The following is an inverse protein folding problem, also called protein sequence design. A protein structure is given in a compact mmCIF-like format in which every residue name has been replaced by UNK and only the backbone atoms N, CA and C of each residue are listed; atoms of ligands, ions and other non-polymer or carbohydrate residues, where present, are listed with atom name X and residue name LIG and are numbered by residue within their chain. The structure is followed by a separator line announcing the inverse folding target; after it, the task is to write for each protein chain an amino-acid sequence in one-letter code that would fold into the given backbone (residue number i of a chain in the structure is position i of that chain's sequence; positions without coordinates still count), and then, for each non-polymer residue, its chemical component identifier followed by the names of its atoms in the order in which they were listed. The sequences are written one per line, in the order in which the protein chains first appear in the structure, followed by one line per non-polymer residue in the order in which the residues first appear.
data_IF_114742096508
#
_entry.id   IF_114742096508
#
_cell.length_a   1.000
_cell.length_b   1.000
_cell.length_c   1.000
_cell.angle_alpha   90.00
_cell.angle_beta   90.00
_cell.angle_gamma   90.00
#
_symmetry.space_group_name_H-M   'P 1'
#
loop_
_entity.id
_entity.type
_entity.pdbx_description
1 polymer ?
#
# COMPACT_ATOMS: atom_id res chain seq x y z
N UNK A 1 14.82 -9.65 27.11
CA UNK A 1 15.01 -9.27 28.61
C UNK A 1 14.10 -9.31 28.99
N UNK A 2 13.82 -10.45 30.10
CA UNK A 2 12.88 -10.24 31.35
C UNK A 2 13.16 -9.59 31.95
N UNK A 3 12.36 -8.26 32.39
CA UNK A 3 12.70 -7.23 33.66
C UNK A 3 12.63 -8.45 35.03
N UNK A 4 13.86 -7.91 35.23
CA UNK A 4 14.72 -8.21 36.38
C UNK A 4 13.39 -7.52 37.47
N UNK A 5 13.03 -8.36 38.46
CA UNK A 5 12.21 -8.00 39.20
C UNK A 5 12.60 -7.21 40.53
N UNK A 6 11.42 -6.04 40.61
CA UNK A 6 11.99 -5.13 41.56
C UNK A 6 12.34 -5.59 42.86
N UNK A 7 12.18 -7.09 43.00
CA UNK A 7 12.85 -7.03 44.59
C UNK A 7 14.83 -8.14 44.34
N UNK A 8 14.74 -8.41 42.94
CA UNK A 8 15.86 -8.85 43.12
C UNK A 8 16.99 -7.79 42.47
N UNK A 9 16.16 -6.62 41.97
CA UNK A 9 17.35 -5.11 41.95
C UNK A 9 17.82 -4.34 43.54
N UNK A 10 16.62 -4.51 44.29
CA UNK A 10 16.80 -4.56 45.58
C UNK A 10 18.01 -4.71 46.67
N UNK A 11 17.69 -6.31 46.61
CA UNK A 11 18.66 -7.00 46.67
C UNK A 11 20.22 -6.78 46.14
N UNK A 12 20.10 -6.58 44.95
CA UNK A 12 21.49 -6.43 44.35
C UNK A 12 22.22 -4.68 44.75
N UNK A 13 21.43 -4.04 45.18
CA UNK A 13 21.52 -2.74 45.46
C UNK A 13 22.12 -2.82 47.08
N UNK A 14 21.40 -3.44 47.84
CA UNK A 14 21.78 -3.63 49.37
C UNK A 14 23.28 -3.98 49.51
N UNK A 15 23.76 -5.80 48.56
CA UNK A 15 24.33 -6.31 48.60
C UNK A 15 25.83 -5.47 48.27
N UNK A 16 25.89 -4.46 46.84
CA UNK A 16 26.29 -3.89 46.40
C UNK A 16 26.37 -2.54 47.26
N UNK A 17 25.70 -2.10 48.29
CA UNK A 17 25.88 -1.00 49.37
C UNK A 17 26.91 -1.46 50.44
N UNK A 18 26.55 -2.78 50.66
CA UNK A 18 27.43 -3.38 51.96
C UNK A 18 29.42 -3.97 50.85
N UNK A 19 29.12 -3.53 49.63
CA UNK A 19 30.72 -3.62 49.17
C UNK A 19 30.95 -5.25 49.15
N UNK A 20 29.61 -6.25 48.92
CA UNK A 20 29.75 -7.62 48.58
C UNK A 20 30.67 -7.54 46.88
N UNK A 21 31.14 -7.90 46.79
CA UNK A 21 32.04 -8.85 45.11
C UNK A 21 31.19 -9.47 43.96
N UNK A 22 30.71 -8.78 43.11
CA UNK A 22 29.66 -8.87 41.93
C UNK A 22 29.39 -10.79 41.52
N UNK A 23 30.46 -11.07 41.56
CA UNK A 23 30.74 -12.76 42.04
C UNK A 23 29.93 -13.31 43.00
N UNK A 24 30.53 -12.73 43.95
CA UNK A 24 29.24 -13.66 45.02
C UNK A 24 27.86 -13.19 44.44
N UNK A 25 27.70 -12.30 44.57
CA UNK A 25 26.14 -11.70 44.35
C UNK A 25 25.38 -12.64 43.62
N UNK A 26 26.30 -12.59 42.83
CA UNK A 26 25.89 -13.84 41.44
C UNK A 26 25.41 -15.01 41.39
N UNK A 27 26.34 -15.71 42.14
CA UNK A 27 26.35 -16.82 42.74
C UNK A 27 25.25 -17.31 43.65
N UNK A 28 24.62 -16.34 44.87
CA UNK A 28 23.84 -16.76 45.86
C UNK A 28 23.13 -16.33 45.08
N UNK A 29 22.72 -15.78 43.76
CA UNK A 29 21.32 -15.49 42.90
C UNK A 29 21.16 -16.84 42.57
N UNK A 30 22.12 -17.64 41.84
CA UNK A 30 22.00 -18.84 41.02
C UNK A 30 21.43 -20.06 42.08
N UNK A 31 22.20 -20.01 43.29
CA UNK A 31 21.96 -20.91 44.12
C UNK A 31 20.84 -20.83 45.06
N UNK A 32 20.16 -19.53 45.24
CA UNK A 32 18.40 -19.36 45.16
C UNK A 32 17.76 -19.60 43.98
N UNK A 33 18.00 -19.97 42.68
CA UNK A 33 16.98 -20.76 41.93
C UNK A 33 16.87 -19.55 41.06
N UNK A 34 17.96 -18.69 40.87
CA UNK A 34 17.40 -17.63 39.90
C UNK A 34 18.39 -17.98 38.67
N UNK A 35 17.68 -17.69 37.22
CA UNK A 35 18.62 -17.95 36.28
C UNK A 35 19.94 -16.86 35.73
N UNK A 36 20.83 -17.78 35.66
CA UNK A 36 22.49 -17.33 35.55
C UNK A 36 22.04 -15.93 34.70
N UNK A 37 21.10 -15.55 33.63
CA UNK A 37 20.54 -14.17 33.26
C UNK A 37 19.85 -13.29 33.54
N UNK A 38 19.24 -13.82 34.48
CA UNK A 38 18.55 -12.84 35.60
C UNK A 38 19.64 -12.23 36.26
N UNK A 39 20.55 -13.54 37.02
CA UNK A 39 21.08 -12.85 38.27
C UNK A 39 22.43 -12.07 37.63
N UNK A 40 22.89 -12.46 36.22
CA UNK A 40 24.09 -11.50 35.97
C UNK A 40 23.21 -9.67 35.30
N UNK A 41 22.11 -10.06 34.72
CA UNK A 41 21.17 -8.02 34.72
C UNK A 41 20.98 -7.73 35.17
N UNK A 42 20.82 -8.32 37.00
CA UNK A 42 20.82 -7.61 38.03
C UNK A 42 21.41 -6.79 38.91
N UNK A 43 23.06 -7.87 38.30
CA UNK A 43 24.03 -7.01 38.95
C UNK A 43 24.76 -6.16 38.07
N UNK A 44 24.41 -6.21 36.41
CA UNK A 44 24.62 -5.47 35.80
C UNK A 44 23.97 -4.04 35.64
N UNK A 45 22.80 -4.31 36.58
CA UNK A 45 22.23 -3.43 36.25
C UNK A 45 22.63 -1.95 37.52
N UNK A 46 23.97 -1.95 37.68
CA UNK A 46 24.52 -0.74 38.27
C UNK A 46 25.77 -0.46 37.84
N UNK A 47 26.52 1.01 37.49
CA UNK A 47 27.50 0.99 36.76
C UNK A 47 28.54 0.55 37.78
N UNK A 48 29.83 0.58 37.21
CA UNK A 48 30.83 0.55 38.14
C UNK A 48 31.40 2.13 38.03
N UNK A 49 31.34 2.35 39.38
CA UNK A 49 31.89 3.80 39.68
C UNK A 49 32.43 3.79 41.30
N UNK A 50 33.86 5.14 40.93
CA UNK A 50 34.05 5.34 42.87
C UNK A 50 33.31 5.86 43.15
N UNK A 51 32.12 5.93 43.19
CA UNK A 51 30.85 6.55 44.47
C UNK A 51 30.61 5.57 45.77
N UNK A 52 30.96 5.80 47.14
CA UNK A 52 30.68 4.75 47.74
C UNK A 52 28.97 4.15 47.78
N UNK A 53 28.35 4.31 46.70
CA UNK A 53 26.91 4.07 46.81
C UNK A 53 26.44 3.35 45.47
N UNK A 54 26.15 2.65 45.58
CA UNK A 54 25.90 2.00 43.68
C UNK A 54 24.86 2.44 42.82
N UNK A 55 25.55 2.76 41.88
CA UNK A 55 24.49 3.90 40.94
C UNK A 55 24.26 3.12 39.92
N UNK A 56 22.50 3.27 39.57
CA UNK A 56 21.86 2.76 38.97
C UNK A 56 22.40 2.85 37.32
N UNK A 57 22.43 2.15 36.37
CA UNK A 57 22.45 1.92 35.14
C UNK A 57 21.01 2.53 34.64
N UNK A 58 20.85 3.82 33.66
CA UNK A 58 19.81 4.20 33.25
C UNK A 58 19.02 2.65 32.49
N UNK A 59 18.22 2.47 32.79
CA UNK A 59 16.96 1.45 32.08
C UNK A 59 16.51 2.16 30.97
N UNK A 60 16.51 1.50 29.69
CA UNK A 60 15.76 1.72 28.71
C UNK A 60 14.28 1.46 28.56
N UNK A 61 13.38 1.77 29.34
CA UNK A 61 12.15 1.67 29.75
C UNK A 61 11.01 1.96 28.04
N UNK A 62 10.71 1.15 27.31
CA UNK A 62 9.54 1.18 25.78
C UNK A 62 8.69 2.19 26.74
N UNK A 63 8.58 3.37 25.72
CA UNK A 63 7.49 4.38 26.63
C UNK A 63 6.38 4.20 25.42
N UNK A 64 5.37 3.81 25.77
CA UNK A 64 4.02 3.95 24.38
C UNK A 64 3.86 4.60 23.65
N UNK A 65 4.69 5.77 23.62
CA UNK A 65 4.91 6.26 22.11
C UNK A 65 5.80 5.72 21.47
N UNK A 66 7.02 5.59 22.04
CA UNK A 66 7.64 4.65 21.29
C UNK A 66 7.41 3.81 20.46
N UNK A 67 7.27 2.54 21.26
CA UNK A 67 6.19 1.37 20.89
C UNK A 67 5.20 1.87 19.60
N UNK A 68 4.39 2.47 20.00
CA UNK A 68 3.23 3.26 18.56
C UNK A 68 4.18 3.39 17.69
N UNK A 69 4.89 4.60 17.40
CA UNK A 69 5.89 4.90 16.62
C UNK A 69 6.46 3.61 15.54
N UNK A 70 6.99 3.01 16.55
CA UNK A 70 7.69 1.69 15.55
C UNK A 70 6.93 0.95 14.62
N UNK A 71 5.75 0.57 15.54
CA UNK A 71 4.84 -0.32 14.87
C UNK A 71 3.81 0.21 13.72
N UNK A 72 4.15 1.78 14.11
CA UNK A 72 3.12 2.44 12.94
C UNK A 72 4.21 2.49 11.57
N UNK A 73 5.33 2.61 11.64
CA UNK A 73 7.07 2.54 10.85
C UNK A 73 6.62 1.34 10.05
N UNK A 74 6.42 0.24 11.04
CA UNK A 74 6.49 -1.25 10.31
C UNK A 74 5.44 -1.17 9.53
N UNK A 75 4.02 -0.95 10.10
CA UNK A 75 3.36 -1.02 9.31
C UNK A 75 2.86 -0.04 7.85
N UNK A 76 3.45 0.91 8.07
CA UNK A 76 3.14 1.91 6.85
C UNK A 76 4.26 1.20 5.68
N UNK A 77 5.38 0.72 6.29
CA UNK A 77 6.14 0.01 5.70
C UNK A 77 5.81 -1.14 4.77
N UNK A 78 5.00 -2.10 5.34
CA UNK A 78 4.50 -3.24 4.93
C UNK A 78 3.39 -2.73 3.46
N UNK A 79 2.69 -1.77 3.75
CA UNK A 79 1.55 -1.15 3.35
C UNK A 79 2.82 -0.65 1.99
N UNK A 80 3.30 0.19 2.02
CA UNK A 80 4.74 0.53 0.68
C UNK A 80 5.03 -0.61 0.21
N UNK A 81 5.62 -1.36 0.79
CA UNK A 81 6.08 -2.43 -0.02
C UNK A 81 5.50 -3.59 -0.52
N UNK A 82 4.06 -3.60 -0.02
CA UNK A 82 3.00 -4.11 -0.92
C UNK A 82 2.86 -3.28 -2.09
N UNK A 83 1.91 -2.25 -1.76
CA UNK A 83 2.21 -1.47 -3.38
C UNK A 83 2.98 -1.57 -4.04
N UNK A 84 4.05 -1.01 -3.60
CA UNK A 84 5.00 -1.34 -4.31
C UNK A 84 5.44 -2.73 -5.59
N UNK A 85 5.44 -3.67 -4.49
CA UNK A 85 5.33 -5.00 -5.08
C UNK A 85 4.10 -5.20 -5.96
N UNK A 86 3.17 -4.73 -5.99
CA UNK A 86 1.54 -4.70 -6.88
C UNK A 86 1.93 -3.86 -8.00
N UNK A 87 2.49 -2.70 -8.02
CA UNK A 87 2.64 -1.99 -8.88
C UNK A 87 3.73 -2.61 -9.85
N UNK A 88 4.92 -2.77 -9.00
CA UNK A 88 5.77 -3.95 -10.16
C UNK A 88 5.30 -4.98 -10.96
N UNK A 89 4.48 -5.92 -10.35
CA UNK A 89 3.72 -7.11 -11.18
C UNK A 89 2.27 -6.41 -12.35
N UNK A 90 2.39 -4.85 -11.86
CA UNK A 90 1.28 -4.18 -13.09
C UNK A 90 1.98 -3.86 -13.90
N UNK A 91 3.01 -3.37 -13.64
CA UNK A 91 4.07 -2.68 -14.84
C UNK A 91 4.58 -4.20 -15.57
N UNK A 92 5.14 -5.03 -15.12
CA UNK A 92 5.84 -6.20 -15.34
C UNK A 92 4.38 -6.94 -16.75
N UNK A 93 3.33 -7.14 -16.27
CA UNK A 93 2.10 -7.53 -17.19
C UNK A 93 2.20 -6.35 -18.00
N UNK A 94 1.82 -5.45 -17.82
CA UNK A 94 1.63 -4.12 -19.01
C UNK A 94 3.01 -4.14 -20.21
N UNK A 95 4.27 -4.67 -20.24
CA UNK A 95 5.20 -4.48 -21.06
C UNK A 95 5.59 -5.71 -21.20
N UNK A 96 4.81 -6.96 -20.73
CA UNK A 96 5.16 -8.09 -21.49
C UNK A 96 4.14 -9.10 -21.42
N UNK A 97 2.65 -8.44 -21.46
CA UNK A 97 1.91 -8.88 -22.17
C UNK A 97 1.73 -9.53 -23.38
N UNK A 98 1.71 -11.19 -23.23
CA UNK A 98 1.47 -12.15 -24.38
C UNK A 98 0.63 -11.34 -25.54
N UNK A 99 0.59 -11.53 -26.67
CA UNK A 99 -0.32 -11.06 -27.98
C UNK A 99 -1.39 -11.87 -27.84
N UNK A 100 -1.98 -12.86 -26.85
CA UNK A 100 -2.80 -13.17 -26.58
C UNK A 100 -3.80 -13.08 -25.81
N UNK A 101 -2.61 -12.65 -24.46
CA UNK A 101 -3.54 -12.26 -23.38
C UNK A 101 -4.21 -10.36 -23.11
N UNK A 102 -5.31 -10.41 -23.93
CA UNK A 102 -6.05 -8.77 -24.37
C UNK A 102 -6.31 -8.19 -23.61
N UNK A 103 -5.12 -7.36 -23.26
CA UNK A 103 -5.76 -6.33 -21.74
C UNK A 103 -6.01 -6.52 -20.22
N UNK A 104 -5.08 -6.14 -19.15
CA UNK A 104 -5.54 -6.65 -18.02
C UNK A 104 -6.77 -5.72 -17.94
N UNK A 105 -7.91 -6.35 -17.27
CA UNK A 105 -8.91 -5.64 -17.08
C UNK A 105 -9.08 -5.22 -15.71
N UNK A 106 -9.01 -4.00 -15.55
CA UNK A 106 -9.39 -3.55 -14.10
C UNK A 106 -7.49 -3.04 -14.04
N UNK A 107 -6.79 -3.21 -14.73
CA UNK A 107 -5.80 -2.45 -14.75
C UNK A 107 -4.92 -1.08 -13.84
N UNK A 108 -6.30 -0.03 -14.81
CA UNK A 108 -6.56 1.27 -14.28
C UNK A 108 -6.72 1.34 -12.86
N UNK A 109 -8.15 0.46 -12.64
CA UNK A 109 -8.33 0.22 -11.25
C UNK A 109 -7.31 0.26 -9.61
N UNK A 110 -6.55 -0.80 -10.43
CA UNK A 110 -5.68 -1.71 -9.40
C UNK A 110 -4.49 -0.66 -9.20
N UNK A 111 -4.03 0.45 -10.42
CA UNK A 111 -2.97 1.34 -10.37
C UNK A 111 -3.48 2.96 -9.38
N UNK A 112 -4.83 2.81 -9.65
CA UNK A 112 -5.21 3.80 -8.54
C UNK A 112 -5.27 3.80 -7.45
N UNK A 113 -5.94 2.12 -6.83
CA UNK A 113 -5.85 1.72 -5.64
C UNK A 113 -4.51 1.54 -5.16
N UNK A 114 -3.50 1.10 -5.29
CA UNK A 114 -1.76 0.99 -5.40
C UNK A 114 -0.98 2.68 -5.30
N UNK A 115 -1.83 3.81 -6.06
CA UNK A 115 -1.29 4.65 -5.98
C UNK A 115 -2.02 5.89 -4.76
N UNK A 116 -3.09 5.37 -4.66
CA UNK A 116 -3.63 6.34 -3.08
C UNK A 116 -2.73 5.62 -1.90
N UNK A 117 -2.41 4.27 -1.81
CA UNK A 117 -1.84 3.23 -0.83
C UNK A 117 -0.25 4.30 -0.97
N UNK A 118 0.98 4.29 -1.76
CA UNK A 118 1.66 5.24 -1.82
C UNK A 118 1.54 6.98 -1.28
N UNK A 119 0.68 7.18 -2.28
CA UNK A 119 0.57 9.03 -1.60
C UNK A 119 0.03 9.19 -0.37
N UNK A 120 -0.50 8.25 0.39
CA UNK A 120 -0.68 8.08 1.91
C UNK A 120 0.44 7.57 2.48
N UNK A 121 1.03 6.28 2.39
CA UNK A 121 2.34 5.71 3.40
C UNK A 121 3.60 6.38 3.22
N UNK A 122 3.83 6.94 2.15
CA UNK A 122 5.32 7.22 1.95
C UNK A 122 5.59 8.71 2.75
N UNK A 123 4.83 9.56 2.38
CA UNK A 123 4.81 10.60 3.56
C UNK A 123 5.08 10.77 5.15
N UNK A 124 3.72 9.90 5.01
CA UNK A 124 3.90 9.49 6.47
C UNK A 124 5.15 8.79 6.95
N UNK A 125 5.33 7.35 6.33
CA UNK A 125 6.50 6.94 6.49
C UNK A 125 7.92 7.69 7.12
N UNK A 126 8.06 8.53 6.35
CA UNK A 126 9.33 9.53 5.83
C UNK A 126 9.26 10.60 7.23
N UNK A 127 8.24 10.87 7.86
CA UNK A 127 7.85 11.70 8.96
C UNK A 127 7.70 10.89 9.80
N UNK A 128 7.50 9.98 10.28
CA UNK A 128 7.91 8.77 11.30
C UNK A 128 9.50 8.30 11.61
N UNK A 129 9.86 8.09 10.29
CA UNK A 129 11.28 7.82 10.21
C UNK A 129 12.21 8.78 10.90
N UNK A 130 11.75 9.96 10.30
CA UNK A 130 12.48 11.62 10.63
C UNK A 130 11.88 11.59 12.17
N UNK A 131 11.03 11.73 13.04
CA UNK A 131 10.67 11.33 14.26
C UNK A 131 11.55 10.66 14.88
N UNK A 132 11.52 9.36 14.59
CA UNK A 132 12.30 8.43 15.53
C UNK A 132 14.23 8.72 15.08
N UNK A 133 14.16 8.70 14.24
CA UNK A 133 15.62 8.99 14.11
C UNK A 133 16.19 10.61 14.95
N UNK A 134 15.30 11.49 14.61
CA UNK A 134 15.32 13.07 15.99
C UNK A 134 15.64 12.36 17.28
N UNK A 135 14.63 11.43 17.25
CA UNK A 135 14.57 10.69 19.00
C UNK A 135 15.77 10.03 19.54
N UNK A 136 15.97 9.03 18.71
CA UNK A 136 17.55 8.81 18.89
C UNK A 136 18.94 8.83 18.83
N UNK A 137 18.56 10.11 18.20
CA UNK A 137 19.99 11.13 17.74
C UNK A 137 20.18 12.32 19.10
N UNK A 138 19.40 11.88 20.13
CA UNK A 138 19.06 12.64 21.14
C UNK A 138 18.91 11.92 22.40
N UNK A 139 18.41 10.49 22.37
CA UNK A 139 18.64 9.72 23.70
C UNK A 139 19.03 8.13 22.65
N UNK A 140 20.01 7.90 22.53
CA UNK A 140 21.04 6.77 21.72
C UNK A 140 20.28 5.35 22.49
N UNK A 141 19.80 5.40 24.04
CA UNK A 141 19.71 4.10 24.42
C UNK A 141 18.11 3.70 23.82
N UNK A 142 17.32 4.66 23.50
CA UNK A 142 16.18 4.10 22.83
C UNK A 142 16.41 3.22 21.69
N UNK A 143 17.29 3.38 21.07
CA UNK A 143 17.61 2.49 19.91
C UNK A 143 17.23 1.03 20.56
N UNK A 144 17.87 0.53 21.70
CA UNK A 144 18.12 -0.26 22.34
C UNK A 144 17.50 -1.31 22.64
N UNK A 145 15.75 -0.40 22.65
CA UNK A 145 14.42 -0.30 23.64
C UNK A 145 13.90 -2.61 23.09
N UNK A 146 13.29 -3.04 23.91
CA UNK A 146 13.14 -4.50 23.81
C UNK A 146 11.80 -4.26 22.83
N UNK A 147 10.89 -3.33 22.87
CA UNK A 147 9.79 -3.55 21.69
C UNK A 147 10.61 -3.18 20.09
N UNK A 148 11.12 -2.86 19.71
CA UNK A 148 12.19 -2.20 18.62
C UNK A 148 12.55 -3.77 18.44
N UNK A 149 13.25 -4.46 19.14
CA UNK A 149 14.00 -5.83 18.91
C UNK A 149 12.72 -6.67 18.68
N UNK A 150 11.66 -6.67 18.94
CA UNK A 150 10.57 -7.65 19.14
C UNK A 150 9.91 -7.38 17.52
N UNK A 151 10.24 -6.22 17.30
CA UNK A 151 8.86 -5.70 15.91
C UNK A 151 10.38 -6.35 14.90
N UNK A 152 11.63 -5.95 15.06
CA UNK A 152 12.14 -6.30 14.32
C UNK A 152 12.17 -7.85 14.28
N UNK A 153 12.76 -8.48 15.01
CA UNK A 153 12.25 -10.26 14.64
C UNK A 153 10.94 -10.60 14.05
N UNK A 154 9.87 -9.92 14.60
CA UNK A 154 8.45 -10.17 13.87
C UNK A 154 8.83 -10.16 11.93
N UNK A 155 9.82 -9.07 11.87
CA UNK A 155 9.57 -8.78 10.63
C UNK A 155 10.55 -9.46 9.82
N UNK A 156 11.51 -9.93 10.45
CA UNK A 156 12.20 -11.29 9.63
C UNK A 156 11.59 -12.07 9.59
N UNK A 157 10.95 -12.54 10.43
CA UNK A 157 10.17 -13.83 10.61
C UNK A 157 9.39 -13.86 9.54
N UNK A 158 8.29 -12.80 9.14
CA UNK A 158 7.19 -12.66 8.10
C UNK A 158 8.23 -12.26 6.93
N UNK A 159 9.51 -11.43 6.55
CA UNK A 159 10.15 -11.88 5.78
C UNK A 159 10.68 -13.16 4.93
N UNK A 160 11.18 -13.60 5.78
CA UNK A 160 11.67 -14.95 5.71
C UNK A 160 10.64 -16.01 5.02
N UNK A 161 9.63 -15.86 5.94
CA UNK A 161 8.19 -17.17 5.36
C UNK A 161 8.51 -16.40 3.92
N UNK A 162 7.78 -14.94 3.44
CA UNK A 162 7.90 -14.47 2.44
C UNK A 162 8.58 -15.15 0.74
N UNK A 163 9.88 -15.31 1.27
CA UNK A 163 11.25 -15.69 0.68
C UNK A 163 10.88 -17.16 0.50
N UNK A 164 10.45 -18.44 1.32
CA UNK A 164 10.16 -19.37 1.57
C UNK A 164 8.79 -19.33 0.52
N UNK A 165 8.17 -19.01 0.53
CA UNK A 165 6.85 -19.24 -0.14
C UNK A 165 6.92 -18.98 -1.85
N UNK A 166 7.94 -17.95 -1.67
CA UNK A 166 7.74 -17.67 -3.05
C UNK A 166 8.97 -18.43 -3.89
N UNK A 167 9.97 -18.81 -3.25
CA UNK A 167 11.04 -20.14 -3.42
C UNK A 167 9.85 -21.49 -3.75
N UNK A 168 8.93 -22.04 -3.24
CA UNK A 168 7.88 -22.60 -3.24
C UNK A 168 7.45 -22.57 -4.67
N UNK A 169 6.40 -20.88 -4.57
CA UNK A 169 5.98 -20.89 -6.18
C UNK A 169 6.62 -20.88 -7.16
N UNK A 170 7.94 -20.94 -7.15
CA UNK A 170 8.83 -20.94 -8.62
C UNK A 170 9.07 -22.44 -8.64
N UNK A 171 9.34 -23.09 -7.38
CA UNK A 171 9.32 -24.89 -7.62
C UNK A 171 8.30 -24.92 -8.41
N UNK A 172 6.46 -24.61 -8.15
CA UNK A 172 5.85 -25.66 -8.27
C UNK A 172 5.53 -24.87 -9.90
N UNK A 173 5.88 -23.68 -10.11
CA UNK A 173 5.87 -22.89 -12.05
C UNK A 173 6.83 -24.13 -12.39
N UNK A 174 8.20 -24.41 -12.02
CA UNK A 174 9.05 -25.47 -12.49
C UNK A 174 8.47 -26.92 -12.83
N UNK A 175 8.21 -27.55 -11.87
CA UNK A 175 7.81 -28.84 -12.08
C UNK A 175 6.16 -28.56 -12.52
N UNK A 176 5.50 -27.92 -12.96
CA UNK A 176 4.25 -27.78 -13.90
C UNK A 176 4.59 -27.45 -15.41
N UNK A 177 6.18 -27.00 -15.20
CA UNK A 177 6.49 -26.72 -17.13
C UNK A 177 5.78 -24.99 -17.49
N UNK A 178 5.39 -24.73 -16.02
CA UNK A 178 5.04 -23.28 -16.71
C UNK A 178 5.63 -22.13 -16.39
N UNK A 179 6.67 -22.26 -16.36
CA UNK A 179 8.03 -21.19 -15.82
C UNK A 179 8.31 -20.00 -16.63
N UNK A 180 7.34 -19.26 -17.06
CA UNK A 180 7.12 -18.20 -17.43
C UNK A 180 8.17 -16.73 -17.81
N UNK A 181 8.78 -16.13 -18.35
CA UNK A 181 9.49 -14.67 -18.20
C UNK A 181 8.63 -13.94 -17.49
N UNK A 182 7.69 -13.59 -16.82
CA UNK A 182 6.71 -12.59 -16.23
C UNK A 182 6.69 -13.52 -14.95
N UNK A 183 6.42 -14.46 -15.22
CA UNK A 183 6.78 -15.28 -13.28
C UNK A 183 7.89 -15.13 -12.65
N UNK A 184 8.84 -15.33 -14.00
CA UNK A 184 10.59 -15.16 -12.65
C UNK A 184 10.71 -13.72 -12.51
N UNK A 185 10.11 -13.38 -13.28
CA UNK A 185 10.11 -11.45 -13.01
C UNK A 185 9.86 -10.95 -11.76
N UNK A 186 8.33 -11.32 -11.57
CA UNK A 186 7.83 -11.07 -10.65
C UNK A 186 7.96 -11.90 -9.18
N UNK A 187 8.67 -13.17 -9.26
CA UNK A 187 9.37 -13.59 -8.02
C UNK A 187 10.14 -13.15 -7.94
N UNK A 188 11.40 -12.64 -8.83
CA UNK A 188 12.51 -11.62 -8.52
C UNK A 188 12.09 -10.61 -7.74
N UNK A 189 11.09 -9.85 -7.99
CA UNK A 189 10.35 -8.71 -7.46
C UNK A 189 10.20 -9.03 -5.68
N UNK A 190 9.19 -10.15 -5.68
CA UNK A 190 9.31 -10.58 -4.28
C UNK A 190 10.63 -10.94 -3.79
N UNK A 191 11.76 -11.41 -3.93
CA UNK A 191 12.30 -11.46 -3.65
C UNK A 191 13.62 -10.32 -2.89
N UNK A 192 13.94 -9.14 -3.76
CA UNK A 192 14.22 -8.53 -3.73
C UNK A 192 13.79 -7.13 -2.64
N UNK A 193 12.79 -7.54 -2.68
CA UNK A 193 11.56 -6.17 -1.81
C UNK A 193 11.82 -7.24 -0.18
N UNK A 194 11.43 -8.77 -0.52
CA UNK A 194 11.74 -8.88 1.12
C UNK A 194 12.71 -9.25 1.50
N UNK A 195 14.01 -9.65 0.49
CA UNK A 195 15.12 -9.69 0.62
C UNK A 195 16.11 -8.56 1.27
N UNK A 196 15.70 -7.26 0.52
CA UNK A 196 16.08 -6.08 1.42
C UNK A 196 15.18 -5.71 2.35
N UNK A 197 14.53 -5.81 2.51
CA UNK A 197 13.56 -5.30 4.45
C UNK A 197 14.17 -6.49 5.33
N UNK A 198 14.37 -7.55 4.77
CA UNK A 198 15.09 -8.36 5.22
C UNK A 198 16.79 -8.60 5.76
N UNK A 199 17.62 -7.60 5.09
CA UNK A 199 18.90 -7.53 5.19
C UNK A 199 19.14 -5.85 5.49
N UNK A 200 18.09 -5.44 5.39
CA UNK A 200 17.75 -3.84 6.45
C UNK A 200 17.75 -4.34 7.79
N UNK A 201 17.06 -4.84 8.02
CA UNK A 201 16.37 -5.23 9.78
C UNK A 201 17.95 -6.12 10.52
N UNK A 202 17.83 -6.98 9.81
CA UNK A 202 18.96 -7.67 10.63
C UNK A 202 20.54 -6.95 10.55
N UNK A 203 21.04 -6.37 9.86
CA UNK A 203 22.02 -5.38 9.86
C UNK A 203 21.91 -4.40 11.25
N UNK A 204 20.47 -3.99 11.03
CA UNK A 204 20.24 -2.94 12.43
C UNK A 204 20.36 -3.91 13.48
N UNK A 205 19.68 -5.16 13.93
CA UNK A 205 19.63 -5.83 14.70
C UNK A 205 21.64 -6.16 15.19
N UNK A 206 22.12 -6.76 14.40
CA UNK A 206 23.82 -6.70 14.55
C UNK A 206 24.06 -5.44 15.16
N UNK A 207 24.53 -4.16 15.07
CA UNK A 207 24.42 -3.18 15.47
C UNK A 207 24.13 -2.72 16.70
N UNK A 208 23.10 -3.65 16.78
CA UNK A 208 22.84 -3.13 18.65
C UNK A 208 23.10 -4.19 19.09
N UNK A 209 23.56 -5.07 18.51
CA UNK A 209 24.11 -6.16 19.72
C UNK A 209 25.83 -6.06 19.91
N UNK A 210 26.22 -5.24 19.07
CA UNK A 210 27.53 -4.98 18.85
C UNK A 210 28.10 -3.57 19.92
N UNK A 211 26.80 -2.69 20.28
CA UNK A 211 26.56 -2.13 21.11
C UNK A 211 26.33 -2.04 22.40
N UNK A 212 25.72 -3.48 22.80
CA UNK A 212 25.48 -3.61 23.84
C UNK A 212 26.00 -4.59 24.78
N UNK A 213 26.99 -5.33 24.07
CA UNK A 213 27.90 -6.60 24.40
C UNK A 213 29.25 -5.95 25.00
N UNK A 214 29.56 -4.36 25.47
CA UNK A 214 30.51 -4.14 26.12
C UNK A 214 31.89 -3.22 25.63
N UNK A 215 32.33 -2.76 24.30
CA UNK A 215 33.62 -2.25 24.08
C UNK A 215 32.64 -0.53 24.00
N UNK A 216 32.86 0.09 25.23
CA UNK A 216 32.83 0.99 25.72
C UNK A 216 34.07 1.56 25.45
N UNK A 217 34.53 1.87 24.25
CA UNK A 217 36.50 2.26 24.30
C UNK A 217 36.58 2.27 23.02
N UNK A 218 36.22 4.10 22.97
CA UNK A 218 36.89 5.24 21.62
C UNK A 218 36.74 4.73 20.03
N UNK A 219 36.26 3.41 19.88
CA UNK A 219 36.42 3.73 18.61
C UNK A 219 35.08 4.30 17.68
N UNK A 220 35.01 5.76 16.76
CA UNK A 220 33.96 6.04 16.14
C UNK A 220 33.33 4.78 15.74
N UNK A 221 31.81 5.05 16.20
CA UNK A 221 31.25 3.64 15.45
C UNK A 221 30.64 3.88 13.86
N UNK A 222 31.29 3.26 13.31
CA UNK A 222 31.27 4.02 12.14
C UNK A 222 29.58 2.82 11.23
N UNK A 223 28.87 3.17 11.55
CA UNK A 223 27.55 3.04 10.78
C UNK A 223 27.55 2.46 9.25
N UNK A 224 27.61 1.28 9.17
CA UNK A 224 28.27 0.65 7.75
C UNK A 224 27.12 1.64 6.67
N UNK A 225 27.91 2.08 5.66
CA UNK A 225 27.14 2.95 4.46
C UNK A 225 26.15 2.34 3.40
N UNK A 226 26.15 1.28 3.84
CA UNK A 226 25.41 0.40 2.98
C UNK A 226 23.62 0.79 3.23
N UNK A 227 23.52 0.66 4.60
CA UNK A 227 21.96 0.67 5.31
C UNK A 227 21.59 1.55 4.91
N UNK A 228 21.69 3.09 4.87
CA UNK A 228 21.12 3.91 4.60
C UNK A 228 20.57 4.46 2.91
N UNK A 229 21.63 3.62 2.34
CA UNK A 229 22.05 3.81 0.47
C UNK A 229 20.55 2.43 0.46
N UNK A 230 20.57 1.19 1.03
CA UNK A 230 19.09 1.11 0.64
C UNK A 230 18.38 1.06 1.00
N UNK A 231 17.86 1.96 2.39
CA UNK A 231 16.85 3.07 2.57
C UNK A 231 16.58 4.06 1.77
N UNK A 232 17.21 4.67 0.97
CA UNK A 232 17.27 5.63 0.20
C UNK A 232 16.61 4.79 -1.69
N UNK A 233 17.43 3.90 -1.76
CA UNK A 233 16.78 2.97 -2.76
C UNK A 233 15.59 2.26 -3.07
N UNK A 234 15.17 1.86 -1.63
CA UNK A 234 13.07 1.47 -1.40
C UNK A 234 12.68 2.70 -1.49
N UNK A 235 13.20 3.67 -1.04
CA UNK A 235 11.93 5.18 -1.00
C UNK A 235 11.79 5.54 -2.64
N UNK A 236 13.11 5.95 -3.48
CA UNK A 236 13.18 5.49 -4.79
C UNK A 236 12.18 5.11 -5.65
N UNK A 237 12.75 3.39 -5.26
CA UNK A 237 11.92 2.27 -6.32
C UNK A 237 10.11 2.63 -6.01
N UNK A 238 9.65 3.34 -4.63
CA UNK A 238 8.24 3.09 -4.34
C UNK A 238 8.02 4.46 -5.03
N UNK A 239 8.56 5.76 -4.90
CA UNK A 239 8.63 6.68 -5.78
C UNK A 239 8.23 6.26 -6.93
N UNK A 240 9.08 5.87 -7.69
CA UNK A 240 8.85 5.72 -9.14
C UNK A 240 7.57 4.59 -9.60
N UNK A 241 7.68 4.32 -8.46
CA UNK A 241 6.05 3.21 -8.72
C UNK A 241 4.87 3.75 -8.40
N UNK A 242 4.95 4.73 -7.81
CA UNK A 242 3.95 6.04 -7.36
C UNK A 242 3.66 6.38 -8.83
N UNK A 243 4.72 7.42 -9.54
CA UNK A 243 4.81 8.07 -10.77
C UNK A 243 4.39 6.97 -11.95
N UNK A 244 4.58 5.56 -12.54
CA UNK A 244 3.78 4.57 -13.50
C UNK A 244 2.20 4.58 -12.80
N UNK A 245 2.12 4.00 -11.66
CA UNK A 245 0.78 3.60 -11.10
C UNK A 245 -0.01 4.64 -11.48
N UNK A 246 0.25 6.23 -11.18
CA UNK A 246 -0.60 7.59 -11.67
C UNK A 246 -0.14 7.52 -13.41
N UNK A 247 0.81 7.56 -14.22
CA UNK A 247 0.56 7.17 -15.34
C UNK A 247 -0.44 6.07 -16.19
N UNK A 248 -0.24 5.06 -15.27
CA UNK A 248 -1.53 3.80 -15.61
C UNK A 248 -2.74 4.15 -15.06
N UNK A 249 -3.04 4.97 -13.93
CA UNK A 249 -4.36 5.46 -13.64
C UNK A 249 -5.29 6.28 -14.42
N UNK A 250 -4.38 6.89 -15.29
CA UNK A 250 -5.03 8.34 -15.97
C UNK A 250 -5.14 9.11 -14.65
N UNK A 251 -5.66 10.67 -15.05
CA UNK A 251 -5.41 11.86 -14.61
C UNK A 251 -6.96 11.41 -13.92
N UNK A 252 -7.11 11.41 -12.81
CA UNK A 252 -8.83 11.69 -12.06
C UNK A 252 -10.01 13.04 -12.68
N UNK A 253 -9.34 13.76 -13.47
CA UNK A 253 -10.32 14.72 -13.93
C UNK A 253 -11.12 14.01 -15.50
N UNK A 254 -10.22 13.11 -15.98
CA UNK A 254 -10.69 12.23 -17.24
C UNK A 254 -11.27 11.61 -16.53
N UNK A 255 -10.53 10.73 -15.86
CA UNK A 255 -11.94 9.51 -15.05
C UNK A 255 -13.44 9.80 -14.79
N UNK A 256 -13.37 11.55 -13.92
CA UNK A 256 -15.07 11.93 -14.27
C UNK A 256 -15.67 12.27 -14.97
N UNK A 257 -14.91 12.86 -16.65
CA UNK A 257 -14.89 12.85 -17.62
C UNK A 257 -15.91 11.80 -18.15
N UNK A 258 -14.75 10.25 -18.17
CA UNK A 258 -15.40 9.06 -18.42
C UNK A 258 -16.56 8.74 -17.88
N UNK A 259 -16.97 8.77 -16.71
CA UNK A 259 -18.14 8.66 -16.00
C UNK A 259 -19.42 9.38 -16.15
N UNK A 260 -19.26 10.79 -16.46
CA UNK A 260 -20.06 11.61 -16.80
C UNK A 260 -20.95 11.42 -18.76
N UNK A 261 -19.85 11.02 -19.49
CA UNK A 261 -20.30 10.76 -20.61
C UNK A 261 -20.62 8.99 -20.31
N UNK A 262 -20.57 8.36 -19.42
CA UNK A 262 -20.88 7.23 -19.62
C UNK A 262 -22.52 7.42 -19.02
N UNK A 263 -22.67 8.18 -18.39
CA UNK A 263 -24.26 8.57 -17.87
C UNK A 263 -25.01 8.90 -18.87
N UNK A 264 -24.26 9.77 -19.74
CA UNK A 264 -25.23 10.23 -20.96
C UNK A 264 -25.28 9.32 -21.94
N UNK A 265 -24.64 8.16 -22.02
CA UNK A 265 -24.83 7.19 -23.03
C UNK A 265 -25.84 6.21 -22.26
N UNK A 266 -26.14 6.44 -21.05
CA UNK A 266 -26.98 5.22 -20.41
C UNK A 266 -28.42 5.85 -20.77
N UNK A 267 -28.27 7.27 -20.21
CA UNK A 267 -29.22 8.12 -20.47
C UNK A 267 -30.23 8.05 -22.10
N UNK A 268 -29.22 8.34 -23.20
CA UNK A 268 -29.56 7.85 -24.43
C UNK A 268 -30.41 6.55 -24.40
N UNK A 269 -29.87 5.54 -24.00
CA UNK A 269 -30.22 4.31 -24.43
C UNK A 269 -31.43 4.22 -23.54
N UNK A 270 -31.94 4.65 -22.62
CA UNK A 270 -33.19 4.73 -22.15
C UNK A 270 -33.99 5.98 -22.48
N UNK A 271 -33.72 6.95 -23.24
CA UNK A 271 -34.43 7.49 -24.06
C UNK A 271 -34.99 7.18 -25.33
N UNK A 272 -34.02 6.19 -26.11
CA UNK A 272 -34.41 5.03 -27.34
C UNK A 272 -35.47 4.02 -26.71
N UNK A 273 -35.19 3.75 -26.04
CA UNK A 273 -36.41 2.31 -25.15
C UNK A 273 -37.42 3.17 -25.20
N UNK A 274 -37.74 4.61 -24.57
CA UNK A 274 -38.51 5.04 -24.27
C UNK A 274 -39.59 5.67 -25.47
N UNK A 275 -38.79 5.93 -26.68
CA UNK A 275 -39.10 6.51 -27.95
C UNK A 275 -39.93 5.24 -28.30
N UNK A 276 -38.84 4.15 -28.20
CA UNK A 276 -39.75 2.77 -29.06
C UNK A 276 -41.30 2.79 -28.31
N UNK A 277 -41.13 2.44 -27.05
CA UNK A 277 -42.48 2.37 -26.34
C UNK A 277 -43.32 3.03 -26.67
N UNK A 278 -43.05 4.21 -26.56
CA UNK A 278 -44.15 5.52 -27.36
C UNK A 278 -44.89 5.24 -28.95
N UNK A 279 -43.66 4.95 -29.67
CA UNK A 279 -44.03 4.56 -31.04
C UNK A 279 -44.83 2.91 -31.51
N UNK A 280 -44.82 2.32 -30.40
CA UNK A 280 -45.33 0.98 -30.18
C UNK A 280 -46.89 1.11 -30.10
N UNK A 281 -47.10 2.22 -29.25
CA UNK A 281 -48.62 2.43 -28.53
C UNK A 281 -48.94 3.49 -29.63
N UNK A 282 -48.72 4.10 -29.99
CA UNK A 282 -48.87 6.08 -30.87
C UNK A 282 -49.12 5.33 -32.09
N UNK A 283 -48.45 4.87 -32.61
CA UNK A 283 -47.51 4.96 -33.95
C UNK A 283 -47.22 6.07 -34.88
N UNK A 284 -46.65 6.99 -33.98
CA UNK A 284 -45.76 8.07 -34.50
C UNK A 284 -45.30 8.35 -33.59
N UNK A 285 -43.71 9.36 -33.89
CA UNK A 285 -42.63 9.62 -33.14
C UNK A 285 -43.28 10.44 -32.38
N UNK A 286 -42.85 10.98 -30.97
CA UNK A 286 -43.19 12.00 -29.95
C UNK A 286 -42.87 13.50 -30.99
N UNK A 287 -43.47 14.55 -30.59
CA UNK A 287 -43.00 15.86 -30.97
C UNK A 287 -41.42 16.33 -30.89
N UNK A 288 -41.78 16.23 -29.07
CA UNK A 288 -40.79 16.35 -28.05
C UNK A 288 -40.25 15.47 -27.08
N UNK A 289 -39.30 15.31 -26.21
CA UNK A 289 -38.84 14.70 -25.20
C UNK A 289 -39.87 14.85 -23.98
N UNK A 290 -40.46 16.17 -23.92
CA UNK A 290 -41.25 15.90 -22.88
C UNK A 290 -42.48 15.92 -23.55
N UNK A 291 -42.83 15.25 -24.27
CA UNK A 291 -43.99 14.61 -24.43
C UNK A 291 -44.19 13.11 -24.00
N UNK A 292 -42.86 12.61 -23.48
CA UNK A 292 -42.07 11.15 -23.33
C UNK A 292 -42.81 11.38 -21.92
N UNK A 293 -42.45 12.22 -21.41
CA UNK A 293 -43.07 12.47 -19.71
C UNK A 293 -44.32 12.58 -19.16
N UNK A 294 -45.59 12.52 -20.73
CA UNK A 294 -46.69 12.71 -20.16
C UNK A 294 -47.30 11.63 -19.96
N UNK A 295 -46.73 10.59 -20.67
CA UNK A 295 -47.22 8.67 -20.72
C UNK A 295 -46.76 8.34 -19.57
N UNK A 296 -47.93 7.48 -19.14
CA UNK A 296 -47.44 6.97 -18.18
C UNK A 296 -46.86 5.64 -18.11
N UNK A 297 -46.26 5.32 -19.58
CA UNK A 297 -45.46 3.92 -19.74
C UNK A 297 -43.93 4.51 -19.66
N UNK A 298 -44.19 6.18 -20.02
CA UNK A 298 -42.76 6.32 -19.95
C UNK A 298 -42.03 7.84 -19.28
N UNK A 299 -43.25 7.67 -17.93
CA UNK A 299 -42.89 8.97 -17.22
C UNK A 299 -41.30 9.24 -16.62
N UNK A 300 -40.29 8.28 -16.35
CA UNK A 300 -39.90 8.25 -15.46
C UNK A 300 -37.85 8.23 -16.26
N UNK A 301 -37.96 9.00 -17.18
CA UNK A 301 -36.77 9.28 -18.21
C UNK A 301 -35.99 10.72 -17.95
N UNK A 302 -34.54 10.65 -17.59
CA UNK A 302 -34.16 12.02 -17.51
C UNK A 302 -33.40 12.52 -19.33
N UNK A 303 -34.01 13.35 -19.46
CA UNK A 303 -34.66 14.29 -20.78
C UNK A 303 -33.40 15.62 -20.72
N UNK A 304 -32.89 16.01 -19.68
CA UNK A 304 -31.66 16.65 -19.47
C UNK A 304 -30.04 16.20 -19.04
N UNK A 305 -29.19 16.84 -19.65
CA UNK A 305 -28.04 16.31 -18.95
C UNK A 305 -28.38 16.84 -17.51
N UNK A 306 -27.84 15.83 -16.46
CA UNK A 306 -27.38 16.11 -14.85
C UNK A 306 -26.30 17.20 -14.82
N UNK A 307 -25.40 17.49 -15.22
CA UNK A 307 -24.31 18.32 -14.82
C UNK A 307 -24.54 19.81 -16.20
N UNK A 308 -24.60 20.01 -17.27
CA UNK A 308 -25.12 20.62 -17.79
C UNK A 308 -26.15 21.55 -18.08
N UNK A 309 -27.41 20.83 -17.49
CA UNK A 309 -29.01 21.05 -17.50
C UNK A 309 -29.43 20.98 -18.67
N UNK A 310 -28.81 21.12 -19.83
CA UNK A 310 -28.95 21.30 -21.60
C UNK A 310 -29.79 19.73 -21.28
N UNK A 311 -30.97 20.17 -22.55
CA UNK A 311 -31.77 19.40 -23.07
C UNK A 311 -30.80 18.13 -24.09
N UNK A 312 -31.51 17.03 -23.88
CA UNK A 312 -30.83 15.87 -24.73
C UNK A 312 -31.50 16.08 -26.21
N UNK A 313 -30.50 16.13 -27.38
CA UNK A 313 -30.84 16.42 -28.46
C UNK A 313 -31.63 15.74 -29.02
N UNK A 314 -33.06 16.16 -29.86
CA UNK A 314 -34.25 15.09 -30.51
C UNK A 314 -34.89 15.92 -31.96
N UNK A 315 -34.62 15.10 -32.93
CA UNK A 315 -35.65 15.52 -33.68
C UNK A 315 -36.12 14.26 -34.83
N UNK A 316 -37.12 14.53 -34.72
CA UNK A 316 -37.75 13.72 -36.05
C UNK A 316 -37.47 13.94 -37.64
N UNK A 317 -36.55 13.55 -38.21
CA UNK A 317 -36.34 12.86 -39.50
C UNK A 317 -37.68 12.63 -40.80
N UNK A 318 -38.22 11.66 -40.46
CA UNK A 318 -39.53 10.43 -41.26
C UNK A 318 -40.35 10.38 -39.90
N UNK A 319 -40.93 9.58 -40.38
CA UNK A 319 -42.11 8.55 -39.80
C UNK A 319 -41.46 7.80 -38.50
N UNK A 320 -40.57 7.16 -38.87
CA UNK A 320 -39.35 5.92 -37.94
C UNK A 320 -38.52 6.34 -37.68
N UNK A 321 -38.09 7.60 -38.43
CA UNK A 321 -36.60 7.91 -38.56
C UNK A 321 -36.33 8.95 -37.41
N UNK A 322 -35.02 8.93 -36.57
CA UNK A 322 -35.10 10.27 -35.80
C UNK A 322 -33.83 10.29 -35.50
N UNK A 323 -33.32 11.37 -34.77
CA UNK A 323 -31.83 11.63 -34.38
C UNK A 323 -31.88 12.14 -33.12
N UNK A 324 -31.14 11.51 -32.06
CA UNK A 324 -30.76 11.14 -30.96
C UNK A 324 -29.67 11.71 -30.54
N UNK A 325 -29.15 12.82 -29.40
CA UNK A 325 -27.65 13.24 -29.09
C UNK A 325 -27.61 13.53 -27.86
N UNK A 326 -26.04 13.75 -27.87
CA UNK A 326 -25.72 14.68 -26.59
C UNK A 326 -24.39 14.86 -26.85
N UNK A 327 -23.71 16.44 -26.10
CA UNK A 327 -22.69 16.76 -26.05
C UNK A 327 -21.77 15.56 -25.10
N UNK A 328 -20.61 15.21 -25.72
CA UNK A 328 -19.58 14.55 -24.93
C UNK A 328 -18.32 15.02 -24.84
N UNK A 329 -18.00 15.01 -23.48
CA UNK A 329 -16.38 16.15 -23.08
C UNK A 329 -15.35 14.46 -23.51
N UNK A 330 -15.51 13.44 -23.79
CA UNK A 330 -14.50 12.52 -24.61
C UNK A 330 -14.50 11.88 -25.32
N UNK A 331 -13.87 12.05 -26.48
CA UNK A 331 -14.05 10.52 -27.37
C UNK A 331 -14.25 9.31 -26.95
N UNK A 332 -14.86 8.27 -27.06
CA UNK A 332 -15.33 7.11 -26.53
C UNK A 332 -13.41 6.24 -26.60
N UNK A 333 -12.75 5.85 -25.56
CA UNK A 333 -11.47 4.91 -25.88
C UNK A 333 -11.83 3.57 -26.73
N UNK A 334 -10.91 3.44 -27.83
CA UNK A 334 -10.53 2.36 -28.60
C UNK A 334 -11.59 1.23 -27.95
N UNK A 335 -12.15 0.21 -28.99
CA UNK A 335 -12.95 -0.65 -28.38
C UNK A 335 -12.02 -1.80 -28.09
N UNK A 336 -12.15 -2.48 -26.61
CA UNK A 336 -11.68 -3.44 -26.14
C UNK A 336 -12.47 -4.79 -27.10
N UNK A 337 -11.70 -5.69 -28.04
CA UNK A 337 -11.99 -6.32 -29.05
C UNK A 337 -13.12 -7.77 -28.01
N UNK A 338 -13.44 -7.57 -26.94
CA UNK A 338 -13.94 -8.39 -25.99
C UNK A 338 -15.20 -7.66 -25.05
N UNK A 339 -14.96 -6.30 -24.99
CA UNK A 339 -16.43 -6.19 -24.35
C UNK A 339 -17.68 -6.43 -25.10
N UNK A 340 -18.13 -7.23 -24.06
CA UNK A 340 -20.06 -7.42 -24.10
C UNK A 340 -20.78 -6.24 -24.66
N UNK A 341 -19.98 -5.36 -24.31
CA UNK A 341 -20.72 -3.75 -24.63
C UNK A 341 -21.63 -3.82 -25.85
N UNK A 342 -22.88 -3.15 -25.83
CA UNK A 342 -23.81 -3.61 -26.68
C UNK A 342 -23.35 -2.65 -28.23
N UNK A 343 -23.91 -3.55 -29.10
CA UNK A 343 -23.50 -3.27 -30.60
C UNK A 343 -24.29 -2.11 -31.12
N UNK A 344 -24.92 -0.79 -29.86
CA UNK A 344 -25.77 -0.06 -30.26
C UNK A 344 -24.48 1.38 -30.58
N UNK A 345 -25.24 1.92 -31.45
CA UNK A 345 -24.27 3.01 -32.05
C UNK A 345 -23.70 4.11 -31.02
N UNK A 346 -24.69 4.32 -30.18
CA UNK A 346 -24.17 5.63 -29.40
C UNK A 346 -22.79 5.36 -28.34
N UNK A 347 -22.22 4.28 -28.62
CA UNK A 347 -21.38 3.52 -27.56
C UNK A 347 -19.75 4.01 -28.58
N UNK A 348 -20.25 4.65 -29.61
CA UNK A 348 -18.68 5.70 -30.33
C UNK A 348 -19.35 6.33 -30.93
N UNK A 349 -18.61 7.65 -30.03
CA UNK A 349 -18.88 9.29 -30.22
C UNK A 349 -16.98 9.30 -30.11
N UNK A 350 -17.53 10.65 -30.62
CA UNK A 350 -16.23 11.77 -30.99
C UNK A 350 -16.40 12.74 -29.40
N UNK A 351 -15.26 13.48 -28.72
CA UNK A 351 -15.67 14.55 -28.39
C UNK A 351 -16.67 15.46 -28.73
N UNK A 352 -17.38 16.11 -27.90
CA UNK A 352 -18.20 17.38 -28.93
C UNK A 352 -19.57 17.16 -29.06
N UNK A 353 -20.47 17.92 -29.42
CA UNK A 353 -21.90 17.26 -30.12
C UNK A 353 -21.71 16.18 -31.10
N UNK A 354 -22.75 15.38 -30.36
CA UNK A 354 -22.53 13.93 -31.52
C UNK A 354 -24.43 13.85 -31.56
N UNK A 355 -24.64 13.40 -32.96
CA UNK A 355 -25.84 12.82 -32.89
C UNK A 355 -25.82 11.80 -33.66
N UNK A 356 -26.74 10.39 -33.03
CA UNK A 356 -27.13 9.12 -33.60
C UNK A 356 -28.34 9.17 -34.77
N UNK A 357 -28.50 8.47 -36.05
CA UNK A 357 -28.76 8.31 -36.72
C UNK A 357 -29.87 7.10 -35.85
N UNK A 358 -31.12 6.77 -35.81
CA UNK A 358 -31.86 5.48 -35.56
C UNK A 358 -33.19 5.83 -35.80
N UNK A 359 -33.66 4.51 -36.23
CA UNK A 359 -34.82 3.62 -36.76
C UNK A 359 -35.56 3.28 -35.37
N UNK A 360 -37.16 3.60 -35.76
CA UNK A 360 -37.61 2.71 -34.66
C UNK A 360 -38.23 1.43 -35.05
N UNK A 361 -38.09 0.52 -34.44
CA UNK A 361 -38.65 -1.01 -35.00
C UNK A 361 -40.00 -1.60 -34.49
#
# INVERSE_FOLDING_TARGET
MASVPPSLIEFTRDCLSKSVPRLEINKALVDAGWSDREATAAVESFAESTLPVPVPKKRVSSGPREAFLHLLAMLLLYMTAFATGAVLFLVIDVFLSDPTNRGIFGADRMARFHAAILMASLPVLALVRWAINRDIIRNPAIRIAPVVRTLSYITLLITSLIMVCDMVAVLLGFLNGDLTLTFILKSSVVVLLAGGIFLWYISGLHFEETLSEGKQQDAPVQESLWRPRLAVAGFFTASVCLVFSLWIAGNPVNQRLIRLDSQRVANLRSLQSAIERFYKKETRLPKNLEELKTFPDTYDYEITDAVTGAPYFFSSTTKTDYKLGAVFDLATPPRQPNSTRSRDGFYHHKAGSQRFDLTVK
#
